data_IF_227237036923
#
_entry.id   IF_227237036923
#
_cell.length_a   1.000
_cell.length_b   1.000
_cell.length_c   1.000
_cell.angle_alpha   90.00
_cell.angle_beta   90.00
_cell.angle_gamma   90.00
#
_symmetry.space_group_name_H-M   'P 1'
#
loop_
_entity.id
_entity.type
_entity.pdbx_description
1 polymer ?
#
# COMPACT_ATOMS: atom_id res chain seq x y z
N UNK A 1 -13.73 -1.73 1.50
CA UNK A 1 -13.47 -2.60 0.53
C UNK A 1 -12.63 -2.88 0.35
N UNK A 2 -11.69 -4.19 0.17
CA UNK A 2 -10.49 -4.39 -0.15
C UNK A 2 -9.67 -4.40 -1.44
N UNK A 3 -8.89 -3.78 -1.95
CA UNK A 3 -8.17 -3.46 -3.10
C UNK A 3 -7.40 -4.47 -3.14
N UNK A 4 -7.05 -5.60 -4.38
CA UNK A 4 -6.68 -6.21 -5.30
C UNK A 4 -5.34 -6.18 -5.63
N UNK A 5 -4.38 -6.76 -5.31
CA UNK A 5 -2.47 -6.16 -5.93
C UNK A 5 -2.44 -7.51 -7.36
N UNK A 6 -3.65 -8.83 -6.94
CA UNK A 6 -3.83 -9.37 -8.63
C UNK A 6 -4.35 -8.77 -9.64
N UNK A 7 -5.32 -7.66 -9.41
CA UNK A 7 -5.90 -6.45 -10.33
C UNK A 7 -5.06 -5.33 -10.59
N UNK A 8 -3.58 -5.25 -10.15
CA UNK A 8 -2.92 -4.08 -10.15
C UNK A 8 -3.14 -3.33 -9.53
N UNK A 9 -4.27 -3.37 -8.42
CA UNK A 9 -4.67 -2.14 -7.64
C UNK A 9 -3.94 -1.77 -6.68
N UNK A 10 -2.90 -1.04 -6.78
CA UNK A 10 -2.31 0.12 -5.47
C UNK A 10 -2.50 1.57 -4.82
N UNK A 11 -1.92 1.81 -3.77
CA UNK A 11 -1.87 2.63 -3.09
C UNK A 11 -1.67 4.30 -3.84
N UNK A 12 -0.40 3.99 -4.87
CA UNK A 12 -0.09 5.01 -5.58
C UNK A 12 -1.29 5.50 -6.37
N UNK A 13 -2.14 4.91 -6.98
CA UNK A 13 -3.45 4.84 -7.65
C UNK A 13 -4.32 5.69 -7.14
N UNK A 14 -4.34 6.01 -5.64
CA UNK A 14 -5.38 6.75 -4.66
C UNK A 14 -4.47 8.23 -4.85
N UNK A 15 -4.63 8.94 -5.36
CA UNK A 15 -4.07 10.21 -5.41
C UNK A 15 -3.58 11.08 -4.25
N UNK A 16 -4.86 10.75 -2.96
CA UNK A 16 -4.99 11.48 -1.90
C UNK A 16 -4.16 10.54 -0.97
N UNK A 17 -3.84 10.02 -1.56
CA UNK A 17 -2.29 8.42 -0.73
C UNK A 17 -1.12 8.85 -1.31
N UNK A 18 -0.72 9.74 -1.95
CA UNK A 18 0.25 10.07 -2.44
C UNK A 18 1.04 11.28 -1.79
N UNK A 19 2.25 10.73 -0.88
CA UNK A 19 3.30 11.75 -0.01
C UNK A 19 4.95 11.58 -1.55
N UNK A 20 5.51 12.54 -0.80
CA UNK A 20 6.64 12.93 -1.49
C UNK A 20 7.80 11.54 -1.94
N UNK A 21 7.37 11.13 -0.88
CA UNK A 21 8.33 9.62 -0.63
C UNK A 21 7.77 8.19 -1.00
N UNK A 22 6.09 8.07 -1.65
CA UNK A 22 5.79 7.14 -1.57
C UNK A 22 4.41 7.39 -1.19
N UNK A 23 3.46 6.47 -0.19
CA UNK A 23 2.52 6.84 0.04
C UNK A 23 2.21 6.75 1.40
N UNK A 24 0.88 7.20 1.72
CA UNK A 24 0.28 6.99 3.41
C UNK A 24 0.56 5.41 3.59
N UNK A 25 0.45 5.13 5.25
CA UNK A 25 0.39 3.74 5.28
C UNK A 25 -0.78 3.27 5.06
N UNK A 26 -1.21 2.29 4.66
CA UNK A 26 -2.31 1.31 4.48
C UNK A 26 -2.58 0.24 5.21
N UNK A 27 -3.84 -0.61 5.18
CA UNK A 27 -3.34 -1.93 6.14
C UNK A 27 -3.70 -2.77 4.82
N UNK A 28 -3.12 -4.03 4.75
CA UNK A 28 -2.49 -5.21 4.24
C UNK A 28 -3.32 -6.42 4.47
N UNK A 29 -3.29 -6.85 4.04
CA UNK A 29 -3.08 -8.28 4.11
C UNK A 29 -2.54 -9.70 3.27
N UNK A 30 -1.74 -10.32 3.90
CA UNK A 30 -0.83 -11.00 3.03
C UNK A 30 -1.01 -12.76 2.86
N UNK A 31 -0.22 -13.36 2.21
CA UNK A 31 -0.72 -14.78 1.87
C UNK A 31 -1.46 -15.82 2.80
N UNK A 32 -0.75 -15.61 4.01
CA UNK A 32 -0.51 -16.05 5.06
C UNK A 32 -2.11 -15.59 6.11
N UNK A 33 -2.77 -14.54 5.40
CA UNK A 33 -4.37 -13.93 6.14
C UNK A 33 -3.52 -13.38 6.80
N UNK A 34 -2.81 -12.63 7.42
CA UNK A 34 -1.96 -11.94 8.46
C UNK A 34 -2.02 -10.79 8.32
N UNK A 35 -2.81 -9.31 9.10
CA UNK A 35 -3.07 -8.23 8.54
C UNK A 35 -1.81 -7.28 9.13
N UNK A 36 -1.36 -6.56 8.47
CA UNK A 36 -0.41 -5.47 8.76
C UNK A 36 -0.62 -3.87 8.30
N UNK A 37 0.10 -3.12 8.79
CA UNK A 37 0.20 -2.18 8.10
C UNK A 37 1.39 -1.63 7.39
N UNK A 38 1.37 -1.50 6.13
CA UNK A 38 2.41 -0.73 5.34
C UNK A 38 1.95 0.35 4.39
N UNK A 39 3.51 0.89 3.62
CA UNK A 39 3.31 1.80 2.82
C UNK A 39 4.10 1.39 1.54
N UNK A 40 3.88 2.66 0.11
CA UNK A 40 4.65 2.19 -1.02
C UNK A 40 5.54 2.94 -0.65
N UNK A 41 6.67 2.74 -1.18
CA UNK A 41 8.02 3.58 -0.96
C UNK A 41 8.22 4.00 -2.77
N UNK A 42 8.75 5.11 -2.81
CA UNK A 42 9.02 5.38 -4.26
C UNK A 42 10.49 5.34 -4.75
N UNK A 43 10.58 4.75 -5.66
CA UNK A 43 12.22 4.73 -6.14
C UNK A 43 12.76 5.67 -6.73
N UNK A 44 13.15 6.73 -7.13
CA UNK A 44 13.21 7.72 -8.14
C UNK A 44 14.35 6.83 -9.29
N UNK A 45 15.23 6.67 -9.01
CA UNK A 45 16.01 5.67 -10.14
C UNK A 45 15.64 5.04 -11.04
N UNK A 46 14.76 4.01 -10.51
CA UNK A 46 13.89 3.15 -11.23
C UNK A 46 12.34 4.00 -11.37
N UNK A 47 12.22 4.85 -10.91
CA UNK A 47 10.43 5.37 -11.53
C UNK A 47 9.74 4.29 -11.50
N UNK A 48 9.74 3.90 -10.01
CA UNK A 48 8.66 3.16 -9.47
C UNK A 48 8.25 2.76 -8.22
N UNK A 49 6.87 2.23 -7.98
CA UNK A 49 7.01 2.19 -6.07
C UNK A 49 7.25 0.95 -6.31
N UNK A 50 7.43 0.16 -4.40
CA UNK A 50 7.64 -0.94 -4.38
C UNK A 50 6.82 -0.89 -3.11
N UNK A 51 6.73 -1.97 -2.34
CA UNK A 51 6.26 -2.39 -0.91
C UNK A 51 7.36 -2.16 0.27
N UNK A 52 7.30 -1.12 1.28
CA UNK A 52 8.66 -0.92 2.02
C UNK A 52 9.06 -2.30 2.67
N UNK A 53 8.48 -3.06 2.87
CA UNK A 53 8.68 -4.63 3.12
C UNK A 53 8.43 -5.71 2.23
N UNK A 54 9.21 -5.69 1.42
CA UNK A 54 8.97 -6.49 0.35
C UNK A 54 8.99 -8.15 0.54
N UNK A 55 9.13 -8.33 1.97
CA UNK A 55 9.57 -10.06 2.21
C UNK A 55 8.39 -10.53 2.26
N UNK A 56 6.80 -10.03 2.31
CA UNK A 56 5.58 -10.78 2.33
C UNK A 56 5.04 -10.14 0.81
N UNK A 57 4.21 -11.17 0.80
CA UNK A 57 3.26 -11.23 -0.73
C UNK A 57 1.71 -10.60 0.05
N UNK A 58 1.78 -9.25 -0.31
CA UNK A 58 0.38 -8.67 -0.33
C UNK A 58 -0.20 -8.87 -1.33
N UNK A 59 -1.88 -9.63 -1.05
CA UNK A 59 -2.89 -10.27 -1.42
C UNK A 59 -3.76 -8.87 -1.88
N UNK A 60 -3.74 -7.77 -0.67
CA UNK A 60 -4.96 -7.05 -0.53
C UNK A 60 -4.60 -6.05 0.48
N UNK A 61 -4.75 -4.55 0.09
CA UNK A 61 -4.98 -3.73 1.30
C UNK A 61 -5.90 -2.66 1.19
N UNK A 62 -6.20 -1.89 1.74
CA UNK A 62 -7.50 -0.95 2.35
C UNK A 62 -6.94 0.20 3.02
N UNK A 63 -7.81 1.68 2.83
CA UNK A 63 -7.39 2.97 3.28
C UNK A 63 -8.14 2.57 4.72
N UNK A 64 -7.28 3.18 5.86
CA UNK A 64 -7.68 3.52 6.92
C UNK A 64 -8.53 4.36 7.00
N UNK A 65 -9.39 4.51 8.31
CA UNK A 65 -11.05 5.46 8.04
C UNK A 65 -10.04 6.59 8.45
N UNK A 66 -10.78 7.41 7.83
CA UNK A 66 -10.10 8.91 8.51
C UNK A 66 -10.46 9.34 9.89
N UNK A 67 -9.47 9.49 11.31
CA UNK A 67 -9.74 9.83 12.66
C UNK A 67 -10.37 11.07 12.55
N UNK A 68 -11.92 11.17 12.90
CA UNK A 68 -12.38 12.63 12.47
C UNK A 68 -12.48 12.81 14.40
N UNK A 69 -12.10 14.21 14.53
CA UNK A 69 -12.43 14.33 15.96
C UNK A 69 -13.55 14.90 16.19
#
# INVERSE_FOLDING_TARGET
>A
MWNKTRLGQYPEDVTALRVDDGTLPVLCIDAYRTYFVQRRIYIPELNLYKWEDSSRKILGWTQFEEFDE
#
